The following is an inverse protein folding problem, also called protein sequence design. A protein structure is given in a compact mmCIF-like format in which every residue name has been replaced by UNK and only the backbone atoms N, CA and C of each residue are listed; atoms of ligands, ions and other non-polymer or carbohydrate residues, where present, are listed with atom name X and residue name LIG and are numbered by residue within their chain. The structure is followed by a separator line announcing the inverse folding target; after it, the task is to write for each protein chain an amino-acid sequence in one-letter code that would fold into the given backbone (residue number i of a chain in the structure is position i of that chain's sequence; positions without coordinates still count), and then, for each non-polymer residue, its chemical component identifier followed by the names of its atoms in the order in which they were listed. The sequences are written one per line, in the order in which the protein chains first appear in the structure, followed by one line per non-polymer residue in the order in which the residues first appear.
data_IF_068436512624
#
_entry.id   IF_068436512624
#
_cell.length_a   1.000
_cell.length_b   1.000
_cell.length_c   1.000
_cell.angle_alpha   90.00
_cell.angle_beta   90.00
_cell.angle_gamma   90.00
#
_symmetry.space_group_name_H-M   'P 1'
#
loop_
_entity.id
_entity.type
_entity.pdbx_description
1 polymer ?
#
# COMPACT_ATOMS: atom_id res chain seq x y z
N UNK A 1 -19.30 11.45 7.50
CA UNK A 1 -17.95 11.23 7.65
C UNK A 1 -18.07 9.70 8.50
N UNK A 2 -17.67 9.46 9.68
CA UNK A 2 -17.94 8.43 11.00
C UNK A 2 -18.90 7.64 10.46
N UNK A 3 -20.34 8.08 10.19
CA UNK A 3 -21.33 7.08 9.64
C UNK A 3 -20.91 6.21 8.52
N UNK A 4 -20.67 6.70 7.33
CA UNK A 4 -19.88 5.99 6.60
C UNK A 4 -18.76 5.31 6.50
N UNK A 5 -17.84 5.71 7.58
CA UNK A 5 -17.08 5.04 7.37
C UNK A 5 -16.82 3.72 8.35
N UNK A 6 -17.85 3.96 9.75
CA UNK A 6 -18.18 2.39 10.00
C UNK A 6 -18.98 1.71 9.34
N UNK A 7 -19.74 1.98 8.18
CA UNK A 7 -20.74 1.07 7.69
C UNK A 7 -19.74 0.34 6.39
N UNK A 8 -19.06 1.31 6.09
CA UNK A 8 -17.84 0.67 5.01
C UNK A 8 -17.05 -0.56 5.53
N UNK A 9 -16.21 -0.25 6.55
CA UNK A 9 -15.38 -1.07 7.21
C UNK A 9 -16.40 -2.30 7.86
N UNK A 10 -17.33 -2.22 8.45
CA UNK A 10 -18.31 -3.37 8.84
C UNK A 10 -18.23 -4.18 7.94
N UNK A 11 -19.00 -3.24 6.66
CA UNK A 11 -19.38 -3.67 4.84
C UNK A 11 -18.34 -5.07 4.65
N UNK A 12 -16.90 -4.28 4.84
CA UNK A 12 -15.74 -5.26 4.59
C UNK A 12 -15.19 -6.28 5.85
N UNK A 13 -15.65 -6.43 7.25
CA UNK A 13 -15.45 -7.50 7.76
C UNK A 13 -16.49 -8.28 7.87
N UNK A 14 -17.70 -8.01 7.67
CA UNK A 14 -18.68 -9.03 7.32
C UNK A 14 -19.01 -10.08 6.35
N UNK A 15 -18.06 -9.02 5.05
CA UNK A 15 -17.78 -9.74 4.03
C UNK A 15 -16.57 -10.19 4.19
N UNK A 16 -16.46 -11.99 3.22
CA UNK A 16 -15.54 -12.38 3.34
C UNK A 16 -14.19 -12.16 2.91
N UNK A 17 -14.28 -10.71 1.98
CA UNK A 17 -13.06 -10.20 1.30
C UNK A 17 -12.57 -9.66 2.69
N UNK A 18 -12.44 -8.77 3.15
CA UNK A 18 -12.49 -8.36 4.30
C UNK A 18 -10.70 -9.12 5.11
N UNK A 19 -11.56 -10.17 5.82
CA UNK A 19 -10.70 -10.98 6.52
C UNK A 19 -9.79 -11.81 5.49
N UNK A 20 -10.33 -12.42 4.55
CA UNK A 20 -9.31 -12.85 3.50
C UNK A 20 -8.18 -11.84 2.76
N UNK A 21 -8.18 -10.93 2.62
CA UNK A 21 -7.30 -9.96 2.58
C UNK A 21 -6.35 -9.81 3.48
N UNK A 22 -6.87 -9.40 4.80
CA UNK A 22 -5.70 -9.56 6.22
C UNK A 22 -4.85 -10.58 6.18
N UNK A 23 -5.95 -11.83 6.12
CA UNK A 23 -4.72 -13.31 6.20
C UNK A 23 -4.03 -13.19 5.20
N UNK A 24 -4.34 -13.22 3.74
CA UNK A 24 -3.22 -12.96 2.83
C UNK A 24 -2.13 -12.10 3.27
N UNK A 25 -2.27 -10.76 3.66
CA UNK A 25 -1.17 -10.11 3.64
C UNK A 25 -0.41 -10.48 4.88
N UNK A 26 -0.62 -11.19 6.06
CA UNK A 26 -0.14 -11.55 6.88
C UNK A 26 0.33 -12.76 6.51
N UNK A 27 0.17 -13.83 5.91
CA UNK A 27 0.27 -15.14 5.79
C UNK A 27 1.93 -14.51 4.57
N UNK A 28 1.94 -13.29 3.26
CA UNK A 28 2.75 -13.24 2.37
C UNK A 28 4.14 -12.41 3.95
N UNK A 29 3.58 -11.65 4.52
CA UNK A 29 4.63 -11.18 5.58
C UNK A 29 5.56 -12.15 6.11
N UNK A 30 4.60 -12.94 6.86
CA UNK A 30 5.53 -13.93 8.06
C UNK A 30 5.87 -14.83 6.84
N UNK A 31 5.28 -15.39 5.86
CA UNK A 31 6.17 -16.40 4.91
C UNK A 31 7.63 -15.43 4.84
N UNK A 32 7.63 -14.21 3.84
CA UNK A 32 8.78 -13.36 3.54
C UNK A 32 9.74 -13.42 4.97
N UNK A 33 9.05 -13.14 6.21
CA UNK A 33 9.91 -12.92 7.51
C UNK A 33 10.33 -14.97 7.88
N UNK A 34 9.73 -15.61 7.38
CA UNK A 34 10.81 -16.30 7.68
C UNK A 34 11.79 -17.30 7.24
N UNK A 35 11.58 -17.38 5.17
CA UNK A 35 12.62 -17.77 4.71
C UNK A 35 13.38 -16.41 4.78
N UNK A 36 13.64 -14.88 4.98
CA UNK A 36 14.90 -14.20 5.00
C UNK A 36 15.45 -14.16 6.48
N UNK A 37 14.82 -14.27 7.44
CA UNK A 37 15.40 -13.74 8.97
C UNK A 37 15.75 -15.23 9.66
N UNK A 38 14.60 -15.92 9.77
CA UNK A 38 14.63 -17.23 10.26
C UNK A 38 15.35 -18.27 9.17
N UNK A 39 14.81 -18.51 8.66
CA UNK A 39 16.04 -19.45 7.13
C UNK A 39 17.04 -18.72 6.82
N UNK A 40 17.20 -17.44 6.52
CA UNK A 40 18.43 -17.00 6.07
C UNK A 40 19.01 -15.96 7.32
N UNK A 41 18.82 -16.03 8.28
CA UNK A 41 19.67 -15.60 9.36
C UNK A 41 19.91 -14.06 9.21
N UNK A 42 19.14 -13.18 8.73
CA UNK A 42 19.02 -12.05 8.65
C UNK A 42 19.07 -11.24 9.26
N UNK A 43 19.37 -10.10 10.50
CA UNK A 43 18.90 -9.33 10.87
C UNK A 43 18.25 -8.46 10.41
N UNK A 44 18.41 -7.75 9.61
CA UNK A 44 17.37 -6.66 8.58
C UNK A 44 15.99 -7.20 7.78
N UNK A 45 15.17 -6.55 8.43
CA UNK A 45 13.73 -6.82 8.38
C UNK A 45 13.16 -5.52 7.26
N UNK A 46 14.28 -4.55 6.92
CA UNK A 46 13.70 -3.43 5.91
C UNK A 46 13.03 -3.85 4.83
N UNK A 47 14.12 -4.39 4.14
CA UNK A 47 14.55 -4.55 2.52
C UNK A 47 13.81 -6.22 2.23
N UNK A 48 14.41 -7.52 3.25
CA UNK A 48 13.87 -8.31 2.70
C UNK A 48 12.50 -8.83 3.17
N UNK A 49 11.51 -7.99 4.13
CA UNK A 49 10.69 -8.45 4.53
C UNK A 49 9.70 -7.61 4.00
N UNK A 50 9.68 -5.57 4.21
CA UNK A 50 8.49 -4.87 4.17
C UNK A 50 8.72 -4.73 2.48
N UNK A 51 10.19 -4.37 2.05
CA UNK A 51 9.75 -4.32 0.34
C UNK A 51 9.19 -5.27 -0.77
N UNK A 52 9.43 -6.40 -0.19
CA UNK A 52 9.16 -7.44 -1.07
C UNK A 52 7.70 -7.84 -0.58
N UNK A 53 7.19 -7.94 0.36
CA UNK A 53 5.63 -7.75 0.85
C UNK A 53 5.23 -6.67 0.46
N UNK A 54 5.13 -5.93 -0.29
CA UNK A 54 4.93 -4.45 -0.60
C UNK A 54 4.23 -4.86 -2.22
N UNK A 55 5.11 -6.14 -2.97
CA UNK A 55 4.61 -6.05 -4.16
C UNK A 55 3.10 -7.22 -3.87
N UNK A 56 2.87 -7.49 -2.61
CA UNK A 56 1.72 -8.50 -2.36
C UNK A 56 0.61 -6.84 -2.06
N UNK A 57 0.35 -6.04 -1.67
CA UNK A 57 -0.26 -4.59 -1.56
C UNK A 57 -0.37 -4.64 -3.01
N UNK A 58 0.77 -4.60 -4.29
CA UNK A 58 0.07 -4.09 -5.22
C UNK A 58 -0.71 -4.89 -5.85
N UNK A 59 -1.09 -6.61 -5.33
CA UNK A 59 -2.01 -6.91 -6.14
C UNK A 59 -3.26 -6.89 -5.05
N UNK A 60 -2.75 -6.74 -3.91
CA UNK A 60 -4.48 -6.74 -3.28
C UNK A 60 -5.26 -5.51 -2.74
N UNK A 61 -4.61 -4.15 -3.14
CA UNK A 61 -5.43 -3.22 -2.97
C UNK A 61 -6.26 -2.88 -3.93
N UNK A 62 -5.73 -3.05 -5.29
CA UNK A 62 -6.83 -2.96 -6.07
C UNK A 62 -7.84 -3.85 -5.81
N UNK A 63 -7.63 -4.81 -5.66
CA UNK A 63 -8.79 -5.60 -5.33
C UNK A 63 -9.70 -5.96 -4.07
N UNK A 64 -8.88 -5.17 -3.09
CA UNK A 64 -9.61 -4.64 -2.35
C UNK A 64 -10.60 -3.01 -2.76
N UNK A 65 -10.25 -2.26 -3.18
CA UNK A 65 -10.82 -1.31 -3.92
C UNK A 65 -11.72 -1.20 -4.62
N UNK A 66 -11.63 -2.20 -5.68
CA UNK A 66 -12.21 -2.43 -6.61
C UNK A 66 -13.97 -1.99 -6.26
N UNK A 67 -14.18 -2.14 -5.45
CA UNK A 67 -15.68 -2.84 -4.59
C UNK A 67 -15.97 -1.52 -4.49
N UNK A 68 -15.40 -0.57 -3.76
CA UNK A 68 -15.83 0.46 -3.27
C UNK A 68 -16.40 1.39 -3.87
N UNK A 69 -16.53 1.82 -4.86
CA UNK A 69 -17.12 2.94 -6.34
C UNK A 69 -17.84 1.83 -6.79
N UNK A 70 -17.26 0.95 -7.77
CA UNK A 70 -17.94 0.08 -8.81
C UNK A 70 -18.83 -0.42 -8.56
N UNK A 71 -18.99 -0.69 -7.04
CA UNK A 71 -20.24 -1.69 -7.05
C UNK A 71 -21.48 -1.43 -6.34
N UNK A 72 -21.19 0.22 -5.86
CA UNK A 72 -22.44 1.22 -5.65
C UNK A 72 -22.53 1.47 -6.61
N UNK A 73 -22.41 2.19 -7.61
CA UNK A 73 -22.61 2.69 -9.00
C UNK A 73 -23.73 2.16 -9.80
N UNK A 74 -22.55 0.17 -10.08
CA UNK A 74 -23.30 -0.87 -10.37
C UNK A 74 -24.86 -1.27 -10.13
N UNK A 75 -25.05 -1.06 -8.67
CA UNK A 75 -26.22 -1.38 -7.71
C UNK A 75 -27.07 -0.12 -8.01
N UNK A 76 -26.45 1.24 -8.41
CA UNK A 76 -27.48 2.44 -8.22
C UNK A 76 -28.07 2.87 -7.12
N UNK A 77 -27.04 2.39 -5.58
CA UNK A 77 -26.82 2.99 -4.74
C UNK A 77 -26.44 4.34 -4.39
N UNK A 78 -25.23 4.71 -5.38
CA UNK A 78 -24.77 5.90 -5.47
C UNK A 78 -25.92 7.34 -5.00
N UNK A 79 -27.11 6.70 -5.90
CA UNK A 79 -28.57 8.39 -5.78
C UNK A 79 -28.74 7.91 -4.27
N UNK A 80 -28.38 7.24 -3.48
CA UNK A 80 -28.41 7.41 -2.04
C UNK A 80 -27.67 8.71 -1.41
N UNK A 81 -26.65 8.35 -2.10
CA UNK A 81 -25.59 9.91 -1.44
C UNK A 81 -25.79 11.08 -1.82
N UNK A 82 -27.05 10.83 -3.50
CA UNK A 82 -27.30 12.47 -3.63
C UNK A 82 -28.19 12.91 -2.94
N UNK A 83 -29.47 12.37 -2.47
CA UNK A 83 -30.53 12.45 -1.61
C UNK A 83 -30.38 12.79 -0.04
N UNK A 84 -28.85 12.56 0.06
CA UNK A 84 -28.89 13.13 1.32
C UNK A 84 -27.80 14.04 1.76
N UNK A 85 -27.80 15.04 2.51
CA UNK A 85 -27.03 16.45 3.39
C UNK A 85 -25.65 16.20 3.25
N UNK A 86 -25.10 15.33 2.54
CA UNK A 86 -23.57 14.47 2.50
C UNK A 86 -22.67 15.36 1.45
N UNK A 87 -21.54 16.11 1.40
CA UNK A 87 -20.79 16.17 0.56
C UNK A 87 -19.73 15.26 0.11
N UNK A 88 -19.36 14.93 -1.24
CA UNK A 88 -19.26 14.34 -2.12
C UNK A 88 -17.55 13.79 -1.43
N UNK A 89 -17.03 14.98 -0.84
CA UNK A 89 -15.19 14.48 -0.44
C UNK A 89 -15.58 14.04 1.34
N UNK A 90 -16.65 14.40 1.87
CA UNK A 90 -17.26 13.21 2.84
C UNK A 90 -17.35 11.59 2.76
N UNK A 91 -17.70 11.37 1.15
CA UNK A 91 -18.29 10.20 0.90
C UNK A 91 -16.62 9.08 0.70
N UNK A 92 -16.01 10.58 -0.33
CA UNK A 92 -14.64 9.69 -0.73
C UNK A 92 -13.30 9.55 0.73
N UNK A 93 -13.73 10.71 1.39
CA UNK A 93 -12.84 10.21 3.05
C UNK A 93 -13.19 9.43 3.72
N UNK A 94 -14.49 8.86 3.86
CA UNK A 94 -15.45 8.06 4.33
C UNK A 94 -14.67 6.81 4.16
N UNK A 95 -14.65 6.28 2.84
CA UNK A 95 -14.23 5.62 1.68
C UNK A 95 -12.75 4.94 2.30
N UNK A 96 -12.25 5.81 1.93
CA UNK A 96 -10.75 6.05 2.02
C UNK A 96 -10.03 5.52 3.45
N UNK A 97 -10.66 6.00 4.58
CA UNK A 97 -10.72 5.87 5.71
C UNK A 97 -11.01 4.82 6.48
N UNK A 98 -11.99 4.05 5.70
CA UNK A 98 -12.48 2.19 5.78
C UNK A 98 -11.27 1.49 5.36
N UNK A 99 -11.00 1.80 3.73
CA UNK A 99 -9.97 0.89 3.73
C UNK A 99 -8.68 1.10 4.38
N UNK A 100 -8.13 2.05 4.85
CA UNK A 100 -7.07 2.61 5.52
C UNK A 100 -7.01 1.99 6.84
N UNK A 101 -7.92 1.92 7.77
CA UNK A 101 -8.38 1.49 9.19
C UNK A 101 -8.02 -0.23 8.95
N UNK A 102 -8.22 -0.88 7.67
CA UNK A 102 -8.51 -2.36 7.50
C UNK A 102 -6.68 -2.81 7.13
N UNK A 103 -6.12 -1.55 6.66
CA UNK A 103 -4.88 -2.20 6.14
C UNK A 103 -3.91 -1.80 7.52
N UNK A 104 -4.34 -1.14 8.55
CA UNK A 104 -3.93 -0.60 9.80
C UNK A 104 -3.73 -1.89 10.65
N UNK A 105 -4.71 -2.72 10.62
CA UNK A 105 -4.69 -4.10 11.19
C UNK A 105 -3.47 -4.81 10.84
N UNK A 106 -3.26 -5.59 9.52
CA UNK A 106 -2.19 -6.52 9.26
C UNK A 106 -0.75 -5.63 9.84
N UNK A 107 -0.57 -4.45 9.34
CA UNK A 107 0.47 -3.30 9.50
C UNK A 107 0.85 -3.28 11.15
N UNK A 108 -0.37 -3.33 12.01
CA UNK A 108 -0.25 -2.90 13.74
C UNK A 108 0.40 -4.59 13.93
N UNK A 109 -0.54 -5.72 13.39
CA UNK A 109 0.41 -7.46 14.04
C UNK A 109 2.11 -7.18 13.31
N UNK A 110 2.08 -6.49 12.44
CA UNK A 110 3.43 -6.64 11.95
C UNK A 110 4.63 -5.42 12.76
N UNK A 111 4.14 -4.99 13.50
CA UNK A 111 5.10 -3.84 14.82
C UNK A 111 5.81 -5.45 15.34
N UNK A 112 4.87 -6.59 15.60
CA UNK A 112 5.69 -7.33 16.66
C UNK A 112 6.47 -8.17 15.89
N UNK A 113 6.96 -7.89 14.51
CA UNK A 113 7.91 -8.70 13.95
C UNK A 113 9.37 -8.06 14.57
N UNK A 114 9.42 -6.70 14.48
CA UNK A 114 10.98 -5.95 15.11
C UNK A 114 11.20 -6.41 16.70
N UNK A 115 9.74 -6.94 17.57
CA UNK A 115 10.04 -7.06 18.80
C UNK A 115 9.98 -8.33 19.17
N UNK A 116 9.89 -9.49 18.18
CA UNK A 116 10.34 -10.25 17.66
C UNK A 116 11.45 -10.77 17.76
N UNK A 117 12.25 -10.29 16.82
CA UNK A 117 13.66 -10.60 16.22
C UNK A 117 14.66 -9.61 17.26
N UNK A 118 14.22 -9.06 18.02
CA UNK A 118 14.93 -8.32 19.04
C UNK A 118 15.60 -9.37 20.19
N UNK A 119 14.11 -10.58 20.42
CA UNK A 119 14.64 -11.08 21.43
C UNK A 119 15.56 -12.17 20.90
N UNK A 120 15.52 -12.88 19.76
CA UNK A 120 16.25 -13.74 19.28
C UNK A 120 17.82 -13.17 18.39
N UNK A 121 17.95 -11.62 18.08
CA UNK A 121 19.27 -11.21 18.02
C UNK A 121 18.97 -9.95 18.58
N UNK A 122 20.69 -9.71 19.24
CA UNK A 122 21.18 -8.30 19.74
C UNK A 122 21.44 -7.41 18.76
N UNK A 123 21.67 -7.37 17.37
CA UNK A 123 21.83 -6.48 16.43
C UNK A 123 21.04 -6.24 15.57
N UNK A 124 19.34 -5.84 15.91
CA UNK A 124 18.37 -5.60 15.04
C UNK A 124 18.33 -3.83 15.10
N UNK A 125 18.47 -2.85 14.53
CA UNK A 125 18.00 -1.69 14.01
C UNK A 125 16.48 -1.51 14.06
N UNK A 126 16.04 -1.37 15.54
CA UNK A 126 14.27 -1.08 15.91
C UNK A 126 14.07 -0.25 15.28
N UNK A 127 14.88 1.27 15.09
CA UNK A 127 14.56 2.16 14.62
C UNK A 127 14.00 2.31 13.08
N UNK A 128 15.36 1.78 12.41
CA UNK A 128 15.04 0.97 11.01
C UNK A 128 13.56 0.58 10.40
N UNK A 129 13.73 -0.47 11.56
CA UNK A 129 12.24 -1.52 10.90
C UNK A 129 10.91 -0.87 11.34
N UNK A 130 10.87 -0.01 12.56
CA UNK A 130 9.53 0.79 12.56
C UNK A 130 9.34 2.18 11.53
N UNK A 131 10.86 2.63 10.96
CA UNK A 131 10.80 3.75 9.97
C UNK A 131 10.29 3.00 8.57
N UNK A 132 10.61 1.69 8.40
CA UNK A 132 10.13 1.47 7.14
C UNK A 132 9.36 0.72 7.27
N UNK A 133 8.50 0.08 8.70
CA UNK A 133 7.26 -0.64 8.37
C UNK A 133 5.95 0.68 8.45
N UNK A 134 6.25 2.24 9.17
CA UNK A 134 5.57 3.58 8.42
C UNK A 134 5.29 3.51 6.89
N UNK A 135 7.14 3.28 6.21
CA UNK A 135 6.90 3.94 5.14
C UNK A 135 6.31 2.74 4.01
N UNK A 136 6.12 1.66 4.48
CA UNK A 136 5.16 0.17 4.15
C UNK A 136 3.86 0.58 4.26
N UNK A 137 3.17 1.37 5.39
CA UNK A 137 1.95 1.51 5.25
C UNK A 137 1.41 2.83 4.46
N UNK A 138 2.21 3.97 4.57
CA UNK A 138 2.17 5.03 3.51
C UNK A 138 1.94 4.65 2.33
N UNK A 139 3.01 3.88 1.72
CA UNK A 139 3.23 3.12 0.74
C UNK A 139 1.38 2.40 -0.08
N UNK A 140 0.69 2.01 1.24
CA UNK A 140 -0.60 1.43 1.18
C UNK A 140 -1.23 2.25 0.84
N UNK A 141 -1.48 3.18 1.72
CA UNK A 141 -2.64 4.75 1.40
C UNK A 141 -2.34 5.29 0.60
N UNK A 142 -1.37 5.20 0.09
CA UNK A 142 -0.97 5.90 -1.40
C UNK A 142 -1.71 4.98 -2.37
N UNK A 143 -1.36 3.80 -2.88
CA UNK A 143 -1.92 2.65 -3.49
C UNK A 143 -3.38 2.77 -3.36
N UNK A 144 -4.22 2.55 -2.15
CA UNK A 144 -5.43 2.89 -2.03
C UNK A 144 -6.13 4.44 -2.78
N UNK A 145 -5.49 5.49 -2.66
CA UNK A 145 -6.13 6.88 -3.26
C UNK A 145 -6.24 6.42 -4.96
N UNK A 146 -4.92 5.45 -5.55
CA UNK A 146 -5.03 5.57 -6.93
C UNK A 146 -5.99 4.46 -7.33
N UNK A 147 -6.25 3.97 -6.22
CA UNK A 147 -7.36 2.31 -6.58
C UNK A 147 -8.46 2.90 -6.30
N UNK A 148 -8.63 4.03 -5.35
CA UNK A 148 -10.17 4.31 -5.53
C UNK A 148 -10.66 5.58 -6.48
N UNK A 149 -9.45 6.09 -6.90
CA UNK A 149 -9.73 7.31 -8.16
C UNK A 149 -10.32 6.24 -9.26
N UNK A 150 -9.78 5.23 -9.70
CA UNK A 150 -10.00 4.35 -10.80
C UNK A 150 -11.36 3.57 -10.63
N UNK A 151 -11.65 2.93 -9.27
CA UNK A 151 -12.69 2.53 -8.65
C UNK A 151 -13.96 3.84 -8.94
N UNK A 152 -13.55 5.14 -8.85
CA UNK A 152 -14.72 5.80 -9.02
C UNK A 152 -15.21 6.39 -10.94
N UNK A 153 -13.88 5.86 -11.52
CA UNK A 153 -14.03 6.53 -12.74
C UNK A 153 -14.99 5.34 -13.80
N UNK A 154 -15.11 4.31 -13.21
CA UNK A 154 -15.73 3.11 -14.08
C UNK A 154 -16.47 2.17 -12.65
N UNK A 155 -17.92 2.14 -13.61
CA UNK A 155 -19.17 1.54 -13.40
C UNK A 155 -18.95 -0.21 -13.34
N UNK A 156 -17.69 0.27 -13.87
CA UNK A 156 -17.32 -2.30 -13.81
C UNK A 156 -15.99 -2.37 -12.95
N UNK A 157 -16.79 -3.49 -12.09
CA UNK A 157 -15.86 -3.76 -10.88
C UNK A 157 -14.62 -4.41 -11.45
N UNK A 158 -14.99 -5.37 -12.57
CA UNK A 158 -13.40 -5.82 -13.16
C UNK A 158 -12.41 -4.90 -13.88
N UNK A 159 -12.77 -4.00 -14.88
CA UNK A 159 -12.41 -3.06 -15.51
C UNK A 159 -11.48 -1.76 -14.61
N UNK A 160 -12.60 -1.62 -13.20
CA UNK A 160 -11.26 -0.69 -12.25
C UNK A 160 -10.29 -1.60 -11.55
N UNK A 161 -10.67 -3.16 -10.80
CA UNK A 161 -9.16 -3.73 -10.87
C UNK A 161 -8.02 -3.69 -11.68
N UNK A 162 -8.80 -3.73 -13.24
CA UNK A 162 -7.66 -3.85 -14.27
C UNK A 162 -6.66 -2.70 -14.40
N UNK A 163 -7.30 -1.61 -14.60
CA UNK A 163 -7.23 -0.20 -14.72
C UNK A 163 -6.37 0.11 -13.17
N UNK A 164 -6.68 0.05 -12.17
CA UNK A 164 -6.06 0.61 -11.11
C UNK A 164 -4.21 -0.58 -10.71
N UNK A 165 -4.77 -1.91 -11.12
CA UNK A 165 -3.52 -2.85 -11.09
C UNK A 165 -2.35 -2.27 -12.69
N UNK A 166 -3.08 -2.07 -13.86
CA UNK A 166 -2.07 -1.84 -14.97
C UNK A 166 -1.40 -0.01 -14.68
N UNK A 167 -2.06 0.69 -13.76
CA UNK A 167 -1.46 2.46 -13.39
C UNK A 167 -0.51 1.73 -12.56
N UNK A 168 -0.54 1.06 -11.36
CA UNK A 168 0.45 1.07 -10.24
C UNK A 168 1.92 -0.39 -11.03
N UNK A 169 2.04 -1.10 -11.57
CA UNK A 169 2.77 -1.67 -12.69
C UNK A 169 3.23 -0.86 -13.46
N UNK A 170 2.94 -0.31 -14.47
CA UNK A 170 3.33 0.75 -14.96
C UNK A 170 4.70 2.20 -14.38
N UNK A 171 3.87 2.11 -12.94
CA UNK A 171 4.31 3.25 -12.34
C UNK A 171 5.32 2.92 -11.64
N UNK A 172 5.73 1.85 -11.15
CA UNK A 172 6.68 0.55 -10.67
C UNK A 172 7.95 0.44 -12.03
N UNK A 173 7.25 0.30 -12.99
CA UNK A 173 8.41 0.63 -14.15
C UNK A 173 8.95 1.64 -14.63
N UNK A 174 8.01 2.67 -14.92
CA UNK A 174 8.62 3.94 -15.00
C UNK A 174 9.82 4.35 -13.71
N UNK A 175 9.25 4.51 -13.02
CA UNK A 175 10.23 4.19 -11.49
C UNK A 175 11.54 4.34 -11.61
N UNK A 176 11.36 2.70 -11.97
CA UNK A 176 12.95 1.82 -12.27
C UNK A 176 14.17 2.51 -13.42
N UNK A 177 13.02 2.82 -14.68
CA UNK A 177 13.33 3.35 -15.49
C UNK A 177 13.96 4.74 -15.24
N UNK A 178 13.45 5.49 -14.80
CA UNK A 178 13.68 7.06 -14.35
C UNK A 178 14.68 6.91 -13.08
N UNK A 179 15.02 5.96 -12.35
CA UNK A 179 15.67 6.02 -11.25
C UNK A 179 16.98 5.76 -12.07
N UNK A 180 17.06 4.96 -12.99
CA UNK A 180 18.48 4.80 -13.86
C UNK A 180 19.12 5.69 -14.77
N UNK A 181 18.29 6.50 -15.40
CA UNK A 181 18.33 7.52 -15.71
C UNK A 181 18.80 9.49 -15.19
N UNK A 182 17.82 9.40 -13.63
CA UNK A 182 17.96 10.12 -13.35
C UNK A 182 19.72 10.14 -12.29
N UNK A 183 20.21 8.94 -11.94
CA UNK A 183 21.65 8.46 -11.59
C UNK A 183 22.24 8.89 -12.83
N UNK A 184 22.32 8.20 -13.81
CA UNK A 184 23.19 8.90 -14.76
C UNK A 184 23.71 9.88 -15.11
N UNK A 185 22.29 11.48 -15.59
CA UNK A 185 22.23 12.71 -15.33
C UNK A 185 22.82 12.91 -14.29
N UNK A 186 22.86 12.76 -13.11
CA UNK A 186 23.16 13.41 -11.69
C UNK A 186 24.71 12.85 -12.20
N UNK A 187 24.86 11.61 -12.07
CA UNK A 187 26.79 11.74 -12.05
C UNK A 187 26.98 12.02 -12.89
N UNK A 188 26.87 12.69 -14.23
CA UNK A 188 27.64 13.47 -15.47
C UNK A 188 27.36 15.09 -14.80
N UNK A 189 26.26 15.47 -14.00
CA UNK A 189 26.34 16.46 -13.80
C UNK A 189 27.55 16.59 -12.47
N UNK A 190 27.66 15.91 -11.91
CA UNK A 190 28.61 15.81 -10.71
C UNK A 190 29.69 15.53 -10.92
N UNK A 191 30.38 14.93 -11.84
CA UNK A 191 31.74 14.53 -12.36
C UNK A 191 32.09 15.97 -13.38
N UNK A 192 31.29 16.40 -14.05
CA UNK A 192 31.69 17.95 -14.77
C UNK A 192 31.58 19.02 -13.75
N UNK A 193 31.19 18.80 -12.55
CA UNK A 193 31.27 19.83 -11.45
C UNK A 193 32.65 19.94 -11.28
N UNK A 194 32.77 18.16 -11.05
CA UNK A 194 34.26 18.26 -9.94
C UNK A 194 35.22 17.92 -11.06
N UNK A 195 35.45 17.76 -12.05
CA UNK A 195 36.19 18.39 -13.09
C UNK A 195 36.60 19.56 -13.19
N UNK A 196 34.94 20.46 -13.12
CA UNK A 196 35.87 22.03 -12.89
C UNK A 196 36.11 22.60 -12.11
N UNK A 197 36.52 21.99 -10.70
CA UNK A 197 37.07 22.12 -9.47
C UNK A 197 38.68 21.68 -9.62
N UNK A 198 38.94 20.83 -10.78
CA UNK A 198 40.41 20.42 -10.29
C UNK A 198 41.45 21.04 -11.97
N UNK A 199 40.62 21.99 -12.44
CA UNK A 199 40.99 23.00 -13.04
C UNK A 199 41.50 24.33 -12.91
N UNK A 200 41.10 24.86 -11.54
CA UNK A 200 41.47 25.85 -10.77
C UNK A 200 42.55 25.42 -10.02
#
# INVERSE_FOLDING_TARGET
MKAIWKRDFKSYMENLIGPVMISAILWFLFLFFFLNNLAGRNTDLAAPVYVTSAIAFTFAIPLLSMRSFAEETRNKTDQLYMTAPITIGQVVLGKFLAIATLLAIPTGIACLLPVLMGLFSRDVQLLNCYTSLLAFYLYALMLTSICLFFSALTDNILLSAVFSALFIVVGIFMGSAFSRIKIAWLAKILSGALDFNSRM
#
